data_IF_086472123138
#
_entry.id   IF_086472123138
#
_cell.length_a   1.000
_cell.length_b   1.000
_cell.length_c   1.000
_cell.angle_alpha   90.00
_cell.angle_beta   90.00
_cell.angle_gamma   90.00
#
_symmetry.space_group_name_H-M   'P 1'
#
loop_
_entity.id
_entity.type
_entity.pdbx_description
1 polymer ?
#
# COMPACT_ATOMS: atom_id res chain seq x y z
N UNK A 1 5.23 -27.45 -54.21
CA UNK A 1 5.68 -27.09 -52.97
C UNK A 1 5.04 -25.81 -52.87
N UNK A 2 4.02 -26.20 -51.88
CA UNK A 2 3.83 -24.39 -51.36
C UNK A 2 4.29 -24.25 -49.81
N UNK A 3 4.76 -22.80 -49.59
CA UNK A 3 5.25 -22.55 -48.58
C UNK A 3 4.32 -21.99 -47.74
N UNK A 4 4.20 -21.65 -46.90
CA UNK A 4 3.24 -21.15 -45.62
C UNK A 4 3.48 -20.21 -44.99
N UNK A 5 2.96 -18.91 -44.96
CA UNK A 5 3.38 -17.76 -44.27
C UNK A 5 3.98 -17.62 -42.52
N UNK A 6 4.24 -16.49 -42.13
CA UNK A 6 5.20 -15.81 -41.10
C UNK A 6 3.53 -15.16 -40.36
N UNK A 7 3.19 -16.00 -39.26
CA UNK A 7 2.90 -15.00 -38.05
C UNK A 7 3.40 -15.93 -36.28
N UNK A 8 3.20 -15.37 -35.11
CA UNK A 8 3.04 -14.06 -34.99
C UNK A 8 3.55 -14.26 -33.39
N UNK A 9 4.28 -13.67 -32.94
CA UNK A 9 4.05 -12.47 -31.63
C UNK A 9 3.96 -12.92 -30.88
N UNK A 10 4.93 -12.30 -29.60
CA UNK A 10 5.20 -11.70 -28.25
C UNK A 10 4.50 -12.87 -27.45
N UNK A 11 5.84 -12.76 -26.64
CA UNK A 11 6.26 -12.82 -25.29
C UNK A 11 5.10 -12.67 -24.45
N UNK A 12 4.37 -13.61 -23.31
CA UNK A 12 3.23 -13.42 -22.53
C UNK A 12 4.30 -12.42 -21.52
N UNK A 13 3.45 -11.27 -21.19
CA UNK A 13 4.34 -10.46 -20.54
C UNK A 13 3.72 -10.72 -19.16
N UNK A 14 4.59 -10.56 -18.39
CA UNK A 14 4.83 -10.45 -16.94
C UNK A 14 3.44 -10.86 -15.89
N UNK A 15 3.82 -12.13 -15.78
CA UNK A 15 2.43 -12.39 -14.59
C UNK A 15 3.42 -11.55 -13.58
N UNK A 16 3.26 -10.55 -13.22
CA UNK A 16 3.44 -9.65 -12.16
C UNK A 16 2.85 -10.18 -11.13
N UNK A 17 2.46 -10.52 -10.41
CA UNK A 17 2.54 -11.28 -8.83
C UNK A 17 2.19 -9.34 -8.09
N UNK A 18 1.00 -8.83 -8.21
CA UNK A 18 1.10 -7.29 -7.91
C UNK A 18 1.75 -7.78 -6.03
N UNK A 19 3.02 -7.63 -5.96
CA UNK A 19 3.49 -7.71 -4.66
C UNK A 19 2.23 -7.09 -3.92
N UNK A 20 2.10 -8.59 -2.39
CA UNK A 20 1.08 -7.82 -1.69
C UNK A 20 1.74 -7.11 -0.49
N UNK A 21 1.44 -5.62 -0.79
CA UNK A 21 1.61 -4.86 0.11
C UNK A 21 2.06 -4.93 1.47
N UNK A 22 3.07 -5.26 1.82
CA UNK A 22 3.48 -5.76 4.26
C UNK A 22 2.33 -4.34 4.52
N UNK A 23 2.27 -4.52 5.38
CA UNK A 23 1.31 -3.73 6.25
C UNK A 23 1.89 -2.30 6.50
N UNK A 24 3.18 -2.48 6.87
CA UNK A 24 3.60 -1.20 6.55
C UNK A 24 3.77 -0.27 4.86
N UNK A 25 3.90 -0.64 4.14
CA UNK A 25 3.79 -0.31 2.75
C UNK A 25 1.84 0.16 2.40
N UNK A 26 0.94 -1.00 3.17
CA UNK A 26 -0.14 0.11 3.18
C UNK A 26 -0.41 1.41 3.67
N UNK A 27 -0.26 1.13 5.07
CA UNK A 27 -0.18 2.33 5.78
C UNK A 27 0.50 3.68 5.44
N UNK A 28 1.85 3.39 4.81
CA UNK A 28 2.69 4.20 3.97
C UNK A 28 1.88 5.23 2.87
N UNK A 29 1.28 4.07 1.77
CA UNK A 29 0.63 4.71 0.64
C UNK A 29 -0.64 5.50 1.24
N UNK A 30 -1.22 4.76 2.40
CA UNK A 30 -2.63 5.61 2.77
C UNK A 30 -2.22 6.71 3.11
N UNK A 31 -1.00 7.10 4.13
CA UNK A 31 -0.78 8.29 4.98
C UNK A 31 -0.29 9.15 3.49
N UNK A 32 0.41 9.13 2.41
CA UNK A 32 0.54 9.64 1.56
C UNK A 32 -0.42 9.86 0.06
N UNK A 33 -1.39 9.15 0.06
CA UNK A 33 -2.40 9.46 -0.75
C UNK A 33 -3.66 10.78 0.26
N UNK A 34 -3.54 10.72 1.58
CA UNK A 34 -4.34 11.68 2.35
C UNK A 34 -3.60 12.84 2.05
N UNK A 35 -1.84 12.91 2.22
CA UNK A 35 -1.14 14.19 2.41
C UNK A 35 -0.99 14.58 1.10
N UNK A 36 -1.47 14.01 0.04
CA UNK A 36 -1.77 14.83 -1.30
C UNK A 36 -3.22 15.21 -1.89
N UNK A 37 -3.94 15.18 -0.51
CA UNK A 37 -5.02 15.77 -0.32
C UNK A 37 -6.01 14.91 -1.08
N UNK A 38 -5.92 13.44 -0.83
CA UNK A 38 -7.40 12.64 -1.09
C UNK A 38 -7.67 12.13 0.11
N UNK A 39 -9.06 12.03 0.22
CA UNK A 39 -10.06 11.95 1.27
C UNK A 39 -9.69 10.32 2.11
N UNK A 40 -9.92 9.99 3.14
CA UNK A 40 -9.87 8.88 3.28
C UNK A 40 -10.95 8.03 3.20
N UNK A 41 -10.86 6.50 2.40
CA UNK A 41 -11.79 5.68 1.89
C UNK A 41 -12.06 4.82 3.57
N UNK A 42 -13.15 5.49 4.57
CA UNK A 42 -14.11 4.91 5.16
C UNK A 42 -13.05 4.88 6.71
N UNK A 43 -13.32 5.30 7.68
CA UNK A 43 -12.51 5.12 9.31
C UNK A 43 -12.05 3.47 9.53
N UNK A 44 -13.19 2.56 8.92
CA UNK A 44 -13.17 1.06 9.32
C UNK A 44 -11.82 0.71 8.46
N UNK A 45 -11.22 1.35 7.21
CA UNK A 45 -10.08 0.55 6.72
C UNK A 45 -8.93 1.38 7.03
N UNK A 46 -9.24 2.56 7.72
CA UNK A 46 -7.96 2.94 8.24
C UNK A 46 -7.76 2.28 9.70
N UNK A 47 -8.84 1.56 10.56
CA UNK A 47 -8.78 0.88 11.57
C UNK A 47 -7.88 0.12 11.52
N UNK A 48 -8.29 -0.89 10.21
CA UNK A 48 -7.99 -2.15 10.24
C UNK A 48 -6.51 -1.97 9.87
N UNK A 49 -6.03 -1.19 8.91
CA UNK A 49 -4.05 -1.08 8.81
C UNK A 49 -3.91 -0.99 10.37
N UNK A 50 -4.57 -0.02 10.99
CA UNK A 50 -3.89 0.33 12.39
C UNK A 50 -3.68 -0.88 13.11
N UNK A 51 -4.69 -1.65 13.15
CA UNK A 51 -4.22 -2.91 13.67
C UNK A 51 -3.80 -3.96 13.29
N UNK A 52 -3.00 -4.25 12.19
CA UNK A 52 -2.01 -4.75 11.07
C UNK A 52 -1.29 -4.65 11.35
N UNK A 53 -0.58 -3.54 11.80
CA UNK A 53 0.84 -2.41 12.20
C UNK A 53 1.21 -2.65 13.57
N UNK A 54 -0.46 -3.49 14.52
CA UNK A 54 0.04 -4.24 16.06
C UNK A 54 -0.37 -2.72 16.85
N UNK A 55 -0.99 -1.76 16.31
CA UNK A 55 -1.87 -0.58 16.97
C UNK A 55 -3.05 -1.08 17.17
N UNK A 56 -3.01 -0.81 19.15
CA UNK A 56 -4.12 -1.16 19.62
C UNK A 56 -5.54 0.52 19.20
N UNK A 57 -5.96 0.41 18.24
CA UNK A 57 -7.21 1.37 17.98
C UNK A 57 -8.98 1.28 18.07
N UNK A 58 -9.20 2.32 19.38
CA UNK A 58 -10.56 2.13 19.34
C UNK A 58 -12.04 1.88 17.91
N UNK A 59 -12.69 1.67 18.00
CA UNK A 59 -13.64 1.51 16.98
C UNK A 59 -14.56 2.94 16.56
N UNK A 60 -14.32 3.56 17.60
CA UNK A 60 -14.89 4.77 17.64
C UNK A 60 -13.79 5.64 17.76
N UNK A 61 -12.46 5.67 17.37
CA UNK A 61 -11.65 6.17 17.69
C UNK A 61 -11.36 7.60 16.45
N UNK A 62 -11.45 8.89 16.46
CA UNK A 62 -11.51 10.24 15.94
C UNK A 62 -10.13 9.30 14.37
N UNK A 63 -10.60 9.77 13.45
CA UNK A 63 -10.04 9.37 12.08
C UNK A 63 -8.73 9.79 12.41
N UNK A 64 -8.27 10.86 12.66
CA UNK A 64 -7.16 11.75 12.75
C UNK A 64 -6.18 11.17 13.69
N UNK A 65 -6.93 11.68 14.97
CA UNK A 65 -6.05 10.77 16.10
C UNK A 65 -5.25 9.07 15.68
N UNK A 66 -6.23 8.73 14.55
CA UNK A 66 -5.86 7.09 14.45
C UNK A 66 -4.40 7.26 13.34
N UNK A 67 -5.10 8.26 12.34
CA UNK A 67 -3.98 8.75 11.23
C UNK A 67 -2.37 9.54 12.01
N UNK A 68 -2.34 9.84 13.02
CA UNK A 68 -1.08 10.32 13.65
C UNK A 68 -0.55 9.10 14.38
N UNK A 69 -1.33 8.34 15.09
CA UNK A 69 -0.67 7.23 15.57
C UNK A 69 -0.07 6.10 14.39
N UNK A 70 -0.54 5.83 13.05
CA UNK A 70 -0.18 5.66 12.40
C UNK A 70 1.18 6.04 11.95
N UNK A 71 1.21 7.60 11.82
CA UNK A 71 2.01 8.40 11.05
C UNK A 71 3.66 8.30 12.16
N UNK A 72 3.06 7.65 13.41
CA UNK A 72 4.04 7.62 14.63
C UNK A 72 5.00 6.48 14.41
N UNK A 73 4.00 5.25 14.09
CA UNK A 73 4.68 4.26 14.27
C UNK A 73 5.34 3.67 13.16
N UNK A 74 4.95 4.36 12.11
CA UNK A 74 5.65 4.42 10.79
C UNK A 74 7.15 5.01 10.93
N UNK A 75 7.58 6.13 11.62
CA UNK A 75 8.27 6.80 12.15
C UNK A 75 9.44 5.83 12.77
N UNK A 76 8.73 4.82 13.66
CA UNK A 76 9.69 3.59 14.52
C UNK A 76 10.13 2.45 13.73
N UNK A 77 9.17 1.98 12.78
CA UNK A 77 9.27 0.72 11.65
C UNK A 77 10.24 1.67 10.54
N UNK A 78 10.57 2.57 9.92
CA UNK A 78 11.23 3.27 9.13
C UNK A 78 12.34 3.88 9.29
N UNK A 79 13.46 3.20 9.25
CA UNK A 79 14.41 4.22 10.02
C UNK A 79 14.88 5.50 8.44
N UNK A 80 15.00 6.74 8.40
CA UNK A 80 14.38 7.58 7.75
C UNK A 80 15.87 7.48 6.49
N UNK A 81 16.50 6.59 6.09
CA UNK A 81 17.61 6.25 5.22
C UNK A 81 17.16 4.90 4.44
N UNK A 82 15.82 4.49 4.39
CA UNK A 82 15.64 3.26 3.72
C UNK A 82 16.17 3.30 2.41
N UNK A 83 17.20 3.47 1.22
CA UNK A 83 16.78 3.48 -0.11
C UNK A 83 15.77 2.93 -0.95
N UNK A 84 15.26 3.90 -1.52
CA UNK A 84 14.01 3.40 -2.78
C UNK A 84 14.71 2.86 -3.21
N UNK A 85 14.34 1.26 -3.68
CA UNK A 85 15.34 0.55 -4.60
C UNK A 85 14.16 0.81 -6.20
#
# INVERSE_FOLDING_TARGET
MPAPKLWGRLKAACLGSRPVLTDVQRAQALIAAIDAGGIPLNAARINAIARSLGLEVSTHAPVNDTLERIRLALQRVTPPDSPKL
#
